data_IF_762707800355
#
_entry.id   IF_762707800355
#
_cell.length_a   1.000
_cell.length_b   1.000
_cell.length_c   1.000
_cell.angle_alpha   90.00
_cell.angle_beta   90.00
_cell.angle_gamma   90.00
#
_symmetry.space_group_name_H-M   'P 1'
#
loop_
_entity.id
_entity.type
_entity.pdbx_description
1 polymer ?
#
# COMPACT_ATOMS: atom_id res chain seq x y z
N UNK A 1 -7.58 39.14 24.22
CA UNK A 1 -9.25 38.99 24.73
C UNK A 1 -9.55 39.46 23.33
N UNK A 2 -9.97 38.58 22.26
CA UNK A 2 -10.82 38.97 21.34
C UNK A 2 -11.66 37.35 21.10
N UNK A 3 -13.06 37.35 21.25
CA UNK A 3 -13.85 36.17 20.83
C UNK A 3 -14.87 37.00 20.13
N UNK A 4 -14.68 36.48 18.51
CA UNK A 4 -15.49 36.70 17.47
C UNK A 4 -15.91 35.37 17.00
N UNK A 5 -17.21 35.05 17.90
CA UNK A 5 -17.97 33.53 17.29
C UNK A 5 -18.23 34.16 16.30
N UNK A 6 -18.65 33.91 14.99
CA UNK A 6 -19.04 33.93 14.05
C UNK A 6 -19.78 32.88 13.72
N UNK A 7 -21.01 33.36 14.01
CA UNK A 7 -22.64 32.74 13.74
C UNK A 7 -22.87 31.50 12.05
N UNK A 8 -22.61 32.29 11.59
CA UNK A 8 -22.20 32.14 9.91
C UNK A 8 -21.24 33.13 9.11
N UNK A 9 -19.96 32.73 8.57
CA UNK A 9 -18.83 33.05 7.82
C UNK A 9 -18.21 32.44 6.63
N UNK A 10 -18.38 33.66 5.33
CA UNK A 10 -18.15 32.85 4.27
C UNK A 10 -16.79 33.76 4.07
N UNK A 11 -15.64 33.31 3.78
CA UNK A 11 -14.42 34.27 3.25
C UNK A 11 -13.80 33.81 2.28
N UNK A 12 -13.96 34.92 0.97
CA UNK A 12 -13.60 34.24 -0.43
C UNK A 12 -12.01 34.91 -0.64
N UNK A 13 -10.90 34.40 -0.99
CA UNK A 13 -9.82 35.24 -1.01
C UNK A 13 -9.26 34.67 -2.50
N UNK A 14 -9.37 35.53 -3.16
CA UNK A 14 -8.69 35.42 -4.86
C UNK A 14 -7.01 36.60 -4.91
N UNK A 15 -6.02 36.66 -3.85
CA UNK A 15 -5.60 37.51 -3.88
C UNK A 15 -4.36 36.78 -5.56
N UNK A 16 -3.79 37.92 -6.43
CA UNK A 16 -3.18 37.46 -7.78
C UNK A 16 -1.60 38.28 -7.67
N UNK A 17 -0.41 37.82 -7.86
CA UNK A 17 0.50 38.21 -8.21
C UNK A 17 1.35 37.52 -8.98
N UNK A 18 2.44 38.48 -9.85
CA UNK A 18 2.82 38.51 -11.18
C UNK A 18 4.49 38.13 -11.07
N UNK A 19 4.95 38.92 -9.58
CA UNK A 19 6.36 38.74 -9.59
C UNK A 19 7.32 39.37 -8.10
N UNK A 20 5.93 39.06 -7.21
CA UNK A 20 6.20 38.84 -5.88
C UNK A 20 5.64 37.67 -5.28
N UNK A 21 6.60 37.32 -3.82
CA UNK A 21 6.13 35.75 -3.09
C UNK A 21 4.46 36.56 -2.62
N UNK A 22 3.76 35.10 -2.85
CA UNK A 22 2.46 35.45 -2.15
C UNK A 22 2.39 34.28 -0.79
N UNK A 23 1.76 35.05 0.13
CA UNK A 23 1.29 34.11 0.92
C UNK A 23 -0.10 34.73 1.55
N UNK A 24 -0.44 33.73 1.36
CA UNK A 24 -2.12 33.81 1.82
C UNK A 24 -2.49 32.92 3.13
N UNK A 25 -2.52 33.82 4.07
CA UNK A 25 -3.11 33.05 5.80
C UNK A 25 -4.58 33.40 6.08
N UNK A 26 -5.60 32.55 6.00
CA UNK A 26 -6.59 32.25 6.37
C UNK A 26 -7.07 31.58 8.13
N UNK A 27 -7.43 32.55 8.98
CA UNK A 27 -6.84 32.31 10.30
C UNK A 27 -8.49 32.13 11.01
N UNK A 28 -9.47 31.22 11.02
CA UNK A 28 -10.71 31.73 11.68
C UNK A 28 -10.62 30.70 13.26
N UNK A 29 -11.40 31.03 14.20
CA UNK A 29 -11.42 30.75 15.46
C UNK A 29 -13.04 30.50 15.60
N UNK A 30 -13.44 29.51 16.52
CA UNK A 30 -15.10 29.09 16.80
C UNK A 30 -15.90 29.71 15.65
N UNK A 31 -15.99 28.94 14.78
CA UNK A 31 -17.01 29.08 14.21
C UNK A 31 -18.08 28.11 13.69
N UNK A 32 -19.21 28.04 14.01
CA UNK A 32 -20.77 27.50 13.66
C UNK A 32 -20.82 26.98 12.34
N UNK A 33 -20.58 27.88 11.28
CA UNK A 33 -21.14 27.48 10.14
C UNK A 33 -20.22 28.07 9.28
N UNK A 34 -19.25 27.81 8.17
CA UNK A 34 -18.20 28.42 7.20
C UNK A 34 -18.02 27.39 6.04
N UNK A 35 -17.79 28.51 5.20
CA UNK A 35 -17.12 28.04 3.49
C UNK A 35 -16.18 28.91 3.80
N UNK A 36 -14.76 28.51 3.13
CA UNK A 36 -13.43 29.27 3.14
C UNK A 36 -12.99 28.86 1.68
N UNK A 37 -13.54 29.79 0.77
CA UNK A 37 -12.81 29.46 -0.37
C UNK A 37 -11.44 30.53 -0.67
N UNK A 38 -10.24 29.94 -1.62
CA UNK A 38 -8.98 30.23 -1.30
C UNK A 38 -8.15 29.84 -2.94
N UNK A 39 -8.27 30.90 -4.12
CA UNK A 39 -7.73 30.43 -5.32
C UNK A 39 -6.87 31.59 -5.55
N UNK A 40 -5.47 31.75 -4.65
CA UNK A 40 -4.58 32.25 -5.59
C UNK A 40 -4.07 32.39 -6.26
N UNK A 41 -3.27 33.31 -7.07
CA UNK A 41 -2.68 32.97 -8.13
C UNK A 41 -1.74 34.11 -8.70
N UNK A 42 -0.44 33.33 -8.95
CA UNK A 42 1.30 33.54 -9.09
C UNK A 42 1.27 32.87 -10.29
N UNK A 43 2.19 34.25 -11.00
CA UNK A 43 2.78 33.96 -11.95
C UNK A 43 4.58 33.69 -11.71
N UNK A 44 5.31 32.60 -11.77
CA UNK A 44 7.19 33.26 -11.75
C UNK A 44 7.18 33.23 -10.35
N UNK A 45 6.41 33.06 -9.30
CA UNK A 45 7.24 33.45 -7.82
C UNK A 45 6.25 31.93 -6.76
N UNK A 46 6.92 31.95 -5.77
CA UNK A 46 6.74 30.85 -4.61
C UNK A 46 5.39 31.15 -3.80
N UNK A 47 4.31 30.59 -3.50
CA UNK A 47 2.80 30.61 -3.46
C UNK A 47 2.69 30.09 -2.17
N UNK A 48 2.21 30.33 -1.03
CA UNK A 48 2.15 29.06 -0.12
C UNK A 48 1.03 29.92 0.47
N UNK A 49 0.08 29.31 1.28
CA UNK A 49 -1.47 29.21 1.36
C UNK A 49 -1.78 28.67 2.46
N UNK A 50 -1.87 28.81 3.31
CA UNK A 50 -2.35 28.40 4.65
C UNK A 50 -3.42 28.54 5.49
N UNK A 51 -4.46 27.58 5.48
CA UNK A 51 -6.10 27.58 6.36
C UNK A 51 -5.73 27.07 7.32
N UNK A 52 -6.71 27.90 8.43
CA UNK A 52 -6.50 27.16 9.86
C UNK A 52 -8.27 27.39 10.44
N UNK A 53 -8.74 26.48 10.66
CA UNK A 53 -9.86 26.23 11.68
C UNK A 53 -9.60 25.73 13.23
N UNK A 54 -10.10 26.37 13.76
CA UNK A 54 -10.18 26.08 15.07
C UNK A 54 -11.55 26.05 15.97
N UNK A 55 -11.84 25.04 16.16
CA UNK A 55 -13.16 24.48 16.72
C UNK A 55 -14.56 25.02 15.66
N UNK A 56 -14.64 23.90 14.75
CA UNK A 56 -15.48 24.28 13.70
C UNK A 56 -16.65 23.22 14.05
N UNK A 57 -17.89 23.66 13.78
CA UNK A 57 -18.81 22.83 13.52
C UNK A 57 -19.55 23.36 11.77
N UNK A 58 -19.62 22.16 11.42
CA UNK A 58 -20.21 22.64 9.62
C UNK A 58 -19.24 23.36 8.40
N UNK A 59 -18.20 22.90 8.73
CA UNK A 59 -17.17 23.88 8.00
C UNK A 59 -16.86 22.83 6.34
N UNK A 60 -16.47 23.75 5.28
CA UNK A 60 -16.25 23.60 4.76
C UNK A 60 -14.82 24.52 3.84
N UNK A 61 -13.51 24.11 3.48
CA UNK A 61 -12.74 24.81 2.75
C UNK A 61 -12.16 24.16 1.49
N UNK A 62 -12.60 25.38 0.75
CA UNK A 62 -12.09 24.50 -0.89
C UNK A 62 -10.58 25.68 -1.01
N UNK A 63 -9.83 24.77 -1.99
CA UNK A 63 -8.42 25.77 -1.60
C UNK A 63 -7.54 25.57 -3.23
N UNK A 64 -7.78 26.27 -4.12
CA UNK A 64 -7.52 26.18 -5.79
C UNK A 64 -6.54 27.00 -5.99
N UNK A 65 -5.16 27.03 -5.65
CA UNK A 65 -4.10 28.01 -6.13
C UNK A 65 -3.33 27.33 -6.94
N UNK A 66 -2.60 28.19 -8.19
CA UNK A 66 -2.58 28.10 -9.80
C UNK A 66 -1.14 29.05 -9.18
N UNK A 67 -0.07 28.14 -10.05
CA UNK A 67 1.32 28.50 -9.77
C UNK A 67 1.96 27.98 -11.40
N UNK A 68 2.50 29.44 -11.94
CA UNK A 68 3.48 28.90 -13.30
C UNK A 68 4.77 29.00 -12.74
N UNK A 69 5.42 28.27 -12.83
CA UNK A 69 6.95 28.43 -12.78
C UNK A 69 7.62 28.19 -11.48
N UNK A 70 7.03 28.20 -10.29
CA UNK A 70 7.64 28.14 -9.04
C UNK A 70 7.10 27.24 -7.79
N UNK A 71 7.89 27.14 -6.51
CA UNK A 71 7.33 26.31 -5.91
C UNK A 71 5.47 27.10 -5.37
N UNK A 72 5.14 25.52 -4.86
CA UNK A 72 3.67 25.54 -4.17
C UNK A 72 3.53 24.67 -3.21
N UNK A 73 3.28 25.60 -1.68
CA UNK A 73 2.90 24.80 -1.12
C UNK A 73 1.58 25.30 -0.51
N UNK A 74 0.73 24.64 -0.24
CA UNK A 74 -0.70 24.75 0.71
C UNK A 74 -0.74 23.59 2.24
N UNK A 75 -1.09 24.37 2.96
CA UNK A 75 -1.25 23.86 4.45
C UNK A 75 -2.75 24.24 5.08
N UNK A 76 -3.54 23.02 4.95
CA UNK A 76 -4.61 22.88 5.47
C UNK A 76 -4.90 22.39 6.97
N UNK A 77 -5.22 23.27 7.80
CA UNK A 77 -4.94 22.55 9.30
C UNK A 77 -6.47 22.47 10.27
N UNK A 78 -7.31 21.84 10.59
CA UNK A 78 -8.72 21.86 10.93
C UNK A 78 -8.19 21.00 12.40
N UNK A 79 -8.99 22.00 13.58
CA UNK A 79 -8.84 21.50 14.97
C UNK A 79 -10.11 21.07 15.43
N UNK A 80 -10.50 20.13 16.25
CA UNK A 80 -11.82 20.45 17.04
C UNK A 80 -12.88 20.71 15.59
N UNK A 81 -13.12 19.61 14.53
CA UNK A 81 -14.32 19.75 14.24
C UNK A 81 -15.41 18.45 14.47
N UNK A 82 -16.55 18.86 14.17
CA UNK A 82 -17.89 18.15 14.38
C UNK A 82 -18.16 17.39 13.10
N UNK A 83 -18.39 18.42 12.08
CA UNK A 83 -18.29 18.19 10.86
C UNK A 83 -17.77 18.99 9.72
N UNK A 84 -17.16 18.73 8.15
CA UNK A 84 -16.97 19.30 7.95
C UNK A 84 -15.96 18.62 6.83
N UNK A 85 -15.65 19.16 5.69
CA UNK A 85 -14.74 18.86 4.24
C UNK A 85 -13.33 19.78 4.20
N UNK A 86 -12.30 19.07 3.57
CA UNK A 86 -11.33 19.56 3.11
C UNK A 86 -11.20 19.54 1.34
N UNK A 87 -11.45 20.22 0.61
CA UNK A 87 -11.19 20.32 -0.60
C UNK A 87 -9.65 21.45 -1.48
N UNK A 88 -8.61 20.61 -2.01
CA UNK A 88 -7.77 20.90 -1.88
C UNK A 88 -7.32 21.05 -3.56
N UNK A 89 -7.35 21.91 -4.62
CA UNK A 89 -6.84 21.15 -5.96
C UNK A 89 -5.37 21.98 -6.76
N UNK A 90 -4.74 22.11 -5.90
CA UNK A 90 -3.54 22.58 -6.45
C UNK A 90 -3.28 22.53 -7.94
N UNK A 91 -3.20 24.09 -8.37
CA UNK A 91 -2.91 23.78 -9.65
C UNK A 91 -1.15 24.12 -10.51
N UNK A 92 -0.35 23.70 -11.30
CA UNK A 92 0.78 23.69 -11.13
C UNK A 92 1.33 23.38 -12.76
N UNK A 93 2.39 24.35 -13.10
CA UNK A 93 3.18 23.92 -14.66
C UNK A 93 4.25 23.01 -14.29
N UNK A 94 5.53 23.74 -13.58
CA UNK A 94 6.76 23.53 -13.97
C UNK A 94 7.29 24.23 -12.40
N UNK A 95 7.21 23.04 -11.57
CA UNK A 95 7.15 23.55 -10.04
C UNK A 95 7.17 22.46 -9.05
N UNK A 96 7.50 22.87 -7.66
CA UNK A 96 7.43 21.92 -7.04
C UNK A 96 6.23 22.12 -6.12
N UNK A 97 5.59 21.03 -5.57
CA UNK A 97 4.37 21.36 -5.11
C UNK A 97 3.98 20.18 -3.77
N UNK A 98 3.88 20.89 -3.07
CA UNK A 98 3.62 20.18 -1.41
C UNK A 98 2.40 20.35 -0.73
N UNK A 99 1.34 19.79 -0.46
CA UNK A 99 0.53 19.61 0.33
C UNK A 99 0.36 18.93 1.37
N UNK A 100 -0.21 19.84 2.69
CA UNK A 100 -0.38 19.44 4.02
C UNK A 100 -1.68 19.35 4.30
N UNK A 101 -2.24 18.48 4.56
CA UNK A 101 -3.84 18.22 5.26
C UNK A 101 -3.73 17.49 6.31
N UNK A 102 -3.89 18.38 7.72
CA UNK A 102 -3.53 17.77 9.22
C UNK A 102 -5.41 18.26 10.10
N UNK A 103 -5.82 17.36 10.13
CA UNK A 103 -7.14 16.73 11.03
C UNK A 103 -7.09 16.30 12.43
N UNK A 104 -7.13 17.20 13.31
CA UNK A 104 -6.74 17.18 15.04
C UNK A 104 -8.77 16.58 15.53
N UNK A 105 -9.05 15.95 15.97
CA UNK A 105 -10.09 15.88 17.19
C UNK A 105 -11.04 15.80 16.00
N UNK A 106 -11.16 14.99 14.85
CA UNK A 106 -12.21 15.61 14.19
C UNK A 106 -13.68 14.28 14.37
N UNK A 107 -14.94 14.82 13.88
CA UNK A 107 -15.84 13.91 14.28
C UNK A 107 -16.21 13.90 12.63
N UNK A 108 -16.96 12.82 12.11
CA UNK A 108 -17.23 12.83 10.67
C UNK A 108 -16.59 14.26 9.35
N UNK A 109 -15.76 13.48 8.96
CA UNK A 109 -14.47 14.49 8.14
C UNK A 109 -14.52 13.98 7.03
N UNK A 110 -14.32 14.52 5.97
CA UNK A 110 -13.51 14.12 4.43
C UNK A 110 -12.44 15.53 4.22
N UNK A 111 -11.67 14.63 3.40
CA UNK A 111 -10.49 15.50 2.85
C UNK A 111 -10.54 14.89 1.18
N UNK A 112 -10.59 15.77 0.66
CA UNK A 112 -10.37 15.32 -1.22
C UNK A 112 -8.70 16.28 -1.49
N UNK A 113 -7.51 15.90 -2.42
CA UNK A 113 -6.94 16.25 -2.54
C UNK A 113 -6.42 15.67 -3.81
N UNK A 114 -6.44 16.37 -4.62
CA UNK A 114 -6.50 16.54 -6.39
C UNK A 114 -5.57 17.69 -7.30
N UNK A 115 -4.04 17.48 -6.32
CA UNK A 115 -2.69 18.36 -7.15
C UNK A 115 -2.67 17.99 -8.80
N UNK A 116 -2.90 18.66 -8.99
CA UNK A 116 -2.62 18.81 -10.89
C UNK A 116 -1.15 19.62 -11.00
N UNK A 117 -0.13 18.62 -11.89
CA UNK A 117 1.06 19.36 -12.36
C UNK A 117 2.00 18.64 -13.76
N UNK A 118 2.23 19.60 -14.63
CA UNK A 118 2.68 19.02 -16.01
C UNK A 118 4.28 18.66 -15.59
N UNK A 119 5.16 19.26 -14.95
CA UNK A 119 6.74 19.14 -14.81
C UNK A 119 6.79 19.29 -13.41
N UNK A 120 6.87 18.42 -12.45
CA UNK A 120 6.85 18.75 -11.26
C UNK A 120 7.73 17.61 -10.09
N UNK A 121 7.83 18.14 -8.93
CA UNK A 121 7.77 16.96 -8.00
C UNK A 121 6.55 17.69 -6.66
N UNK A 122 5.64 16.02 -6.61
CA UNK A 122 4.38 16.68 -5.67
C UNK A 122 4.85 15.51 -4.70
N UNK A 123 4.06 16.40 -3.53
CA UNK A 123 4.05 15.81 -2.26
C UNK A 123 3.14 16.14 -1.42
N UNK A 124 2.11 15.22 -0.80
CA UNK A 124 0.82 15.23 -0.16
C UNK A 124 1.26 14.29 0.87
N UNK A 125 0.58 15.38 2.05
CA UNK A 125 0.85 14.75 3.21
C UNK A 125 -0.39 15.14 3.45
N UNK A 126 -0.95 13.66 4.18
CA UNK A 126 -2.66 13.77 5.08
C UNK A 126 -2.07 13.57 6.44
N UNK A 127 -2.98 13.75 7.41
CA UNK A 127 -2.41 13.51 8.95
C UNK A 127 -3.80 13.36 9.46
N UNK A 128 -4.46 12.49 9.91
CA UNK A 128 -5.75 12.30 10.84
C UNK A 128 -5.42 11.98 11.91
N UNK A 129 -5.35 12.99 13.09
CA UNK A 129 -5.47 12.47 14.71
C UNK A 129 -6.38 12.65 15.55
N UNK A 130 -6.85 11.34 16.09
CA UNK A 130 -8.27 11.39 17.15
C UNK A 130 -9.04 11.61 16.20
N UNK A 131 -9.36 10.45 15.00
CA UNK A 131 -10.71 10.73 13.97
C UNK A 131 -11.71 9.76 14.56
N UNK A 132 -13.07 9.97 14.08
CA UNK A 132 -13.99 8.50 14.50
C UNK A 132 -14.79 8.25 12.92
N UNK A 133 -15.07 9.23 12.28
CA UNK A 133 -15.26 8.59 10.79
C UNK A 133 -14.70 9.46 9.98
N UNK A 134 -13.72 9.49 8.88
CA UNK A 134 -13.18 10.40 8.24
C UNK A 134 -12.54 9.68 7.25
N UNK A 135 -12.92 9.83 5.87
CA UNK A 135 -12.79 9.26 4.37
C UNK A 135 -11.71 10.30 3.96
N UNK A 136 -10.35 10.17 3.08
CA UNK A 136 -9.72 10.53 2.36
C UNK A 136 -9.04 10.12 0.83
N UNK A 137 -9.52 11.04 0.35
CA UNK A 137 -9.78 10.86 -1.25
C UNK A 137 -8.13 11.47 -2.01
N UNK A 138 -7.18 11.04 -2.34
CA UNK A 138 -5.97 11.72 -2.68
C UNK A 138 -5.56 11.26 -4.52
N UNK A 139 -6.26 12.23 -5.57
CA UNK A 139 -6.08 11.58 -6.69
C UNK A 139 -5.31 13.06 -7.44
N UNK A 140 -3.57 12.74 -7.25
CA UNK A 140 -2.67 13.85 -7.36
C UNK A 140 -2.48 12.87 -9.31
N UNK A 141 -2.39 14.02 -10.29
CA UNK A 141 -2.41 14.30 -11.34
C UNK A 141 -0.96 14.64 -12.07
N UNK A 142 -0.20 14.29 -12.61
CA UNK A 142 1.03 14.42 -13.16
C UNK A 142 1.83 13.99 -14.25
N UNK A 143 2.29 14.87 -15.78
CA UNK A 143 2.81 14.35 -16.59
C UNK A 143 3.93 13.90 -16.35
N UNK A 144 4.62 15.03 -15.95
CA UNK A 144 6.33 14.23 -15.20
C UNK A 144 6.61 14.37 -14.44
N UNK A 145 6.74 13.75 -13.30
CA UNK A 145 7.24 13.61 -11.90
C UNK A 145 7.28 12.78 -11.13
N UNK A 146 8.10 13.09 -10.19
CA UNK A 146 7.79 12.05 -8.90
C UNK A 146 7.04 12.23 -8.03
N UNK A 147 6.06 11.71 -7.45
CA UNK A 147 5.08 12.03 -6.61
C UNK A 147 5.89 11.15 -5.35
N UNK A 148 5.10 11.90 -4.32
CA UNK A 148 5.16 11.24 -2.70
C UNK A 148 4.06 11.58 -2.14
N UNK A 149 3.49 10.52 -1.48
CA UNK A 149 1.73 10.67 -0.91
C UNK A 149 2.10 9.76 0.69
N UNK A 150 1.67 10.24 1.51
CA UNK A 150 1.89 10.11 2.81
C UNK A 150 0.64 10.35 3.53
N UNK A 151 0.41 9.29 3.79
CA UNK A 151 -0.96 9.38 4.82
C UNK A 151 -1.03 8.79 6.13
N UNK A 152 -0.69 9.74 7.19
CA UNK A 152 -0.86 9.19 8.68
C UNK A 152 -1.65 9.55 9.65
N UNK A 153 -2.56 8.01 9.37
CA UNK A 153 -3.54 7.82 10.54
C UNK A 153 -3.56 7.50 12.27
N UNK A 154 -3.53 8.10 13.42
CA UNK A 154 -3.08 8.40 14.19
C UNK A 154 -4.59 8.25 15.46
N UNK A 155 -4.90 6.78 15.93
CA UNK A 155 -6.08 6.69 17.09
C UNK A 155 -7.40 6.90 16.20
N UNK A 156 -7.48 6.35 15.31
CA UNK A 156 -8.46 6.52 14.39
C UNK A 156 -9.91 5.24 14.65
N UNK A 157 -11.13 5.42 14.38
CA UNK A 157 -12.09 4.51 15.17
C UNK A 157 -12.38 4.10 13.66
N UNK A 158 -13.16 4.75 12.64
CA UNK A 158 -13.90 4.44 10.97
C UNK A 158 -13.07 5.27 10.23
N UNK A 159 -12.13 4.70 9.16
CA UNK A 159 -11.79 5.19 8.03
C UNK A 159 -11.26 4.57 6.58
N UNK A 160 -11.77 5.37 5.55
CA UNK A 160 -11.09 5.04 4.44
C UNK A 160 -10.13 6.00 3.89
N UNK A 161 -9.19 5.14 3.06
CA UNK A 161 -8.36 6.29 2.27
C UNK A 161 -7.95 5.81 0.76
N UNK A 162 -8.64 6.35 0.09
CA UNK A 162 -8.07 6.51 -1.27
C UNK A 162 -7.16 6.88 -2.01
N UNK A 163 -6.80 6.01 -2.70
CA UNK A 163 -5.59 7.04 -3.11
C UNK A 163 -5.09 6.79 -4.89
N UNK A 164 -5.63 7.68 -5.51
CA UNK A 164 -5.46 7.34 -7.38
C UNK A 164 -4.33 8.11 -7.84
N UNK A 165 -3.29 8.19 -7.58
CA UNK A 165 -2.52 8.83 -8.66
C UNK A 165 -1.92 8.55 -10.26
N UNK A 166 -1.95 9.15 -10.70
CA UNK A 166 -1.88 9.34 -12.03
C UNK A 166 -0.39 9.79 -12.48
N UNK A 167 0.83 8.93 -12.95
CA UNK A 167 2.10 9.74 -13.00
C UNK A 167 3.02 8.92 -13.71
N UNK A 168 3.94 9.75 -14.47
CA UNK A 168 5.37 8.83 -15.21
C UNK A 168 6.10 8.07 -14.39
N UNK A 169 6.28 8.71 -12.96
CA UNK A 169 7.24 8.17 -12.16
C UNK A 169 6.47 8.54 -10.26
N UNK A 170 5.80 7.50 -9.71
CA UNK A 170 5.02 7.69 -8.61
C UNK A 170 5.61 6.98 -7.43
N UNK A 171 5.92 7.47 -6.16
CA UNK A 171 6.25 6.43 -5.33
C UNK A 171 5.15 7.01 -4.34
N UNK A 172 4.99 6.01 -3.08
CA UNK A 172 3.60 6.17 -2.18
C UNK A 172 4.11 5.54 -0.60
N UNK A 173 3.72 5.71 -0.01
CA UNK A 173 3.70 5.55 1.17
C UNK A 173 2.34 5.55 2.52
N UNK A 174 2.29 4.87 2.83
CA UNK A 174 0.84 4.87 3.79
C UNK A 174 1.04 4.40 5.14
N UNK A 175 1.18 4.93 6.49
CA UNK A 175 1.71 4.84 7.60
C UNK A 175 -0.06 5.06 8.33
N UNK A 176 -0.55 4.06 9.14
CA UNK A 176 -1.18 3.91 10.25
C UNK A 176 -1.31 3.26 11.35
N UNK A 177 -0.77 4.24 12.35
CA UNK A 177 -0.27 3.97 13.63
C UNK A 177 -1.11 3.33 14.33
N UNK A 178 -2.34 3.42 15.01
CA UNK A 178 -3.63 2.93 15.24
C UNK A 178 -4.53 3.08 15.17
N UNK A 179 -5.31 1.93 14.27
CA UNK A 179 -6.74 2.17 13.46
C UNK A 179 -7.77 1.11 14.46
N UNK A 180 -8.93 0.84 14.39
CA UNK A 180 -10.07 0.10 15.00
C UNK A 180 -10.78 -0.62 13.43
N UNK A 181 -11.18 0.18 12.49
CA UNK A 181 -11.45 0.05 11.39
C UNK A 181 -10.49 0.64 10.55
N UNK A 182 -10.18 -0.01 9.56
CA UNK A 182 -9.59 1.09 8.40
C UNK A 182 -9.76 0.39 6.88
N UNK A 183 -10.16 0.62 6.03
CA UNK A 183 -9.58 0.21 4.57
C UNK A 183 -8.83 1.34 3.99
N UNK A 184 -7.57 0.63 3.06
CA UNK A 184 -6.97 1.48 2.50
C UNK A 184 -6.72 1.16 0.97
N UNK A 185 -7.04 1.97 -0.19
CA UNK A 185 -7.45 1.20 -1.66
C UNK A 185 -6.58 2.25 -2.33
N UNK A 186 -5.42 1.54 -3.09
CA UNK A 186 -4.29 2.10 -4.00
C UNK A 186 -4.95 1.75 -5.22
N UNK A 187 -5.14 2.84 -6.18
CA UNK A 187 -4.75 2.94 -7.69
C UNK A 187 -4.38 3.24 -8.85
N UNK A 188 -2.42 2.86 -8.38
CA UNK A 188 -2.14 3.84 -9.16
C UNK A 188 -1.97 3.44 -11.14
N UNK A 189 -1.93 4.33 -11.91
CA UNK A 189 -1.98 4.50 -12.80
C UNK A 189 -0.69 4.97 -13.65
N UNK A 190 -0.13 4.60 -14.39
CA UNK A 190 1.38 4.92 -15.22
C UNK A 190 1.56 3.98 -16.87
N UNK A 191 2.39 4.89 -17.36
CA UNK A 191 2.40 4.53 -18.32
C UNK A 191 4.19 3.29 -18.46
N UNK A 192 5.18 3.88 -17.52
CA UNK A 192 6.32 3.48 -17.14
C UNK A 192 6.20 4.00 -15.43
N UNK A 193 5.98 2.74 -14.69
CA UNK A 193 6.54 4.00 -12.85
C UNK A 193 7.25 2.83 -12.27
N UNK A 194 7.77 3.21 -11.38
CA UNK A 194 8.12 3.34 -10.16
C UNK A 194 8.03 3.27 -8.75
N UNK A 195 6.83 2.01 -8.55
CA UNK A 195 5.82 2.67 -7.67
C UNK A 195 6.49 1.62 -6.47
N UNK A 196 7.04 2.46 -4.79
CA UNK A 196 7.42 1.71 -3.89
C UNK A 196 5.92 2.35 -3.16
N UNK A 197 5.43 1.22 -2.65
CA UNK A 197 4.32 1.68 -1.39
C UNK A 197 4.62 1.00 -0.09
N UNK A 198 4.54 1.60 1.23
CA UNK A 198 5.06 0.84 2.17
C UNK A 198 3.69 0.84 3.23
N UNK A 199 2.93 -0.12 3.42
CA UNK A 199 1.94 0.25 4.23
C UNK A 199 2.08 -0.38 5.66
N UNK A 200 2.53 0.62 6.84
CA UNK A 200 2.70 0.42 8.24
C UNK A 200 1.59 0.64 9.08
N UNK A 201 0.93 -0.97 9.93
CA UNK A 201 0.18 -0.63 10.96
C UNK A 201 0.70 -0.82 12.20
N UNK A 202 0.78 -0.39 13.37
CA UNK A 202 1.27 -0.84 14.34
C UNK A 202 0.38 -0.98 15.95
N UNK A 203 -0.79 -0.93 15.65
CA UNK A 203 -1.94 -1.49 16.35
C UNK A 203 -3.45 -1.15 15.32
N UNK A 204 -3.96 -2.63 14.72
CA UNK A 204 -5.38 -2.96 14.31
C UNK A 204 -5.98 -3.63 15.01
N UNK A 205 -7.10 -3.40 15.03
CA UNK A 205 -8.18 -4.06 15.03
C UNK A 205 -8.69 -5.00 13.55
N UNK A 206 -9.23 -4.35 12.88
CA UNK A 206 -10.03 -4.64 11.65
C UNK A 206 -9.75 -4.00 10.34
N UNK A 207 -8.54 -4.18 9.49
CA UNK A 207 -7.38 -3.32 8.63
C UNK A 207 -7.75 -4.34 7.63
N UNK A 208 -8.23 -3.75 6.35
CA UNK A 208 -8.11 -4.28 4.74
C UNK A 208 -7.42 -3.06 4.04
N UNK A 209 -6.77 -3.76 3.27
CA UNK A 209 -5.58 -2.54 2.09
C UNK A 209 -4.89 -3.50 0.83
N UNK A 210 -5.90 -3.01 -0.26
CA UNK A 210 -6.41 -3.54 -1.38
C UNK A 210 -5.10 -2.72 -2.48
N UNK A 211 -4.05 -2.43 -2.87
CA UNK A 211 -3.46 -2.85 -4.44
C UNK A 211 -3.38 -2.66 -5.65
N UNK A 212 -4.41 -2.18 -6.91
CA UNK A 212 -4.10 -2.17 -8.03
C UNK A 212 -3.45 -1.24 -9.08
N UNK A 213 -1.98 -1.53 -9.22
CA UNK A 213 -1.40 -0.60 -9.85
C UNK A 213 -1.73 -0.92 -11.16
N UNK A 214 -1.62 0.10 -12.20
CA UNK A 214 -2.11 -0.21 -13.57
C UNK A 214 -0.59 0.46 -14.64
N UNK A 215 -0.09 -0.45 -14.94
CA UNK A 215 1.41 0.21 -16.01
C UNK A 215 1.33 -0.40 -16.89
N UNK A 216 2.11 0.34 -18.14
CA UNK A 216 2.99 -0.84 -19.28
C UNK A 216 4.10 -1.29 -19.07
N UNK A 217 4.93 -0.45 -18.20
CA UNK A 217 6.59 -1.12 -17.72
C UNK A 217 6.72 -0.59 -16.16
N UNK A 218 6.35 -1.47 -15.39
CA UNK A 218 6.64 -1.37 -13.87
C UNK A 218 7.72 -1.99 -13.19
N UNK A 219 7.99 -1.14 -12.54
CA UNK A 219 8.63 -2.13 -10.89
C UNK A 219 7.94 -1.74 -10.04
N UNK A 220 7.14 -2.44 -9.43
CA UNK A 220 6.58 -2.37 -7.85
C UNK A 220 7.48 -2.97 -6.78
N UNK A 221 7.10 -2.28 -5.27
CA UNK A 221 7.91 -2.51 -4.24
C UNK A 221 6.86 -2.40 -3.32
N UNK A 222 6.16 -3.51 -3.25
CA UNK A 222 4.82 -3.24 -2.12
C UNK A 222 5.49 -4.22 -0.40
N UNK A 223 5.30 -2.89 0.25
CA UNK A 223 6.06 -3.34 2.07
C UNK A 223 4.79 -3.46 2.84
N UNK A 224 4.30 -4.28 3.41
CA UNK A 224 3.15 -4.35 4.04
C UNK A 224 3.68 -4.81 6.09
N UNK A 225 3.63 -3.68 6.67
CA UNK A 225 4.12 -4.32 8.31
C UNK A 225 3.38 -4.43 8.76
N UNK A 226 2.85 -5.25 9.34
CA UNK A 226 1.73 -5.59 10.28
C UNK A 226 2.16 -5.98 11.26
N UNK A 227 2.05 -5.00 12.89
CA UNK A 227 2.59 -5.43 14.50
C UNK A 227 1.11 -5.03 15.07
N UNK A 228 0.78 -6.22 16.11
CA UNK A 228 -0.45 -6.29 16.74
C UNK A 228 -1.67 -6.21 16.28
N UNK A 229 -1.75 -6.71 15.00
CA UNK A 229 -2.94 -6.88 14.41
C UNK A 229 -3.65 -7.98 15.01
N UNK A 230 -5.41 -8.02 14.84
CA UNK A 230 -6.31 -8.60 15.13
C UNK A 230 -7.15 -9.55 14.34
N UNK A 231 -6.92 -9.03 13.23
CA UNK A 231 -7.90 -9.50 11.75
C UNK A 231 -7.26 -8.25 10.74
N UNK A 232 -6.76 -8.68 9.72
CA UNK A 232 -6.35 -7.97 8.99
C UNK A 232 -6.23 -8.55 7.55
N UNK A 233 -6.59 -8.31 6.57
CA UNK A 233 -6.21 -8.90 4.72
C UNK A 233 -5.19 -7.52 4.23
N UNK A 234 -4.96 -8.43 2.72
CA UNK A 234 -3.83 -7.05 2.25
C UNK A 234 -3.73 -8.11 0.61
N UNK A 235 -4.88 -7.37 -0.20
CA UNK A 235 -4.49 -7.44 -1.29
C UNK A 235 -4.38 -6.77 -2.73
N UNK A 236 -3.74 -7.47 -3.21
CA UNK A 236 -2.57 -6.91 -4.25
C UNK A 236 -2.74 -7.16 -5.78
N UNK A 237 -3.26 -6.98 -6.62
CA UNK A 237 -3.46 -6.61 -8.07
C UNK A 237 -2.84 -5.98 -9.38
N UNK A 238 -1.77 -6.30 -9.25
CA UNK A 238 -1.03 -5.57 -10.29
C UNK A 238 -1.22 -5.47 -12.06
N UNK A 239 -2.11 -4.73 -13.10
CA UNK A 239 -1.80 -5.23 -14.16
C UNK A 239 -0.98 -4.47 -15.08
N UNK A 240 -0.48 -5.51 -15.57
CA UNK A 240 1.09 -4.83 -16.62
C UNK A 240 1.38 -5.41 -17.70
N UNK A 241 2.45 -4.69 -18.82
CA UNK A 241 2.52 -4.99 -20.00
C UNK A 241 4.04 -5.88 -19.73
N UNK A 242 4.63 -5.30 -18.81
CA UNK A 242 5.76 -5.75 -18.44
C UNK A 242 6.41 -5.40 -16.66
N UNK A 243 6.46 -6.10 -16.12
CA UNK A 243 6.62 -5.72 -14.45
C UNK A 243 7.86 -6.61 -13.89
N UNK A 244 8.55 -6.08 -12.82
CA UNK A 244 9.10 -6.53 -11.75
C UNK A 244 8.64 -5.95 -10.54
N UNK A 245 7.93 -6.91 -9.87
CA UNK A 245 7.35 -6.79 -8.77
C UNK A 245 8.18 -7.51 -7.25
N UNK A 246 8.17 -6.88 -6.06
CA UNK A 246 8.44 -7.04 -5.21
C UNK A 246 7.10 -7.22 -4.09
N UNK A 247 6.77 -8.04 -3.43
CA UNK A 247 6.24 -7.66 -1.98
C UNK A 247 7.14 -8.18 -0.98
N UNK A 248 6.86 -7.72 -0.37
CA UNK A 248 7.63 -7.50 1.58
C UNK A 248 5.94 -7.49 2.59
N UNK A 249 5.72 -8.93 2.97
CA UNK A 249 4.87 -8.58 3.98
C UNK A 249 5.59 -9.17 5.25
N UNK A 250 5.88 -7.98 6.59
CA UNK A 250 6.20 -8.39 7.84
C UNK A 250 4.77 -8.31 8.49
N UNK A 251 4.47 -9.71 9.37
CA UNK A 251 3.35 -9.22 10.29
C UNK A 251 4.09 -9.82 11.50
N UNK A 252 3.64 -9.11 12.37
CA UNK A 252 4.38 -9.68 13.85
C UNK A 252 2.93 -9.45 14.94
N UNK A 253 2.72 -10.72 15.78
CA UNK A 253 1.87 -11.12 16.56
C UNK A 253 0.40 -10.56 15.86
N UNK A 254 0.38 -11.88 14.63
CA UNK A 254 -0.89 -11.26 14.71
C UNK A 254 -1.88 -12.32 14.37
N UNK A 255 -3.00 -12.00 14.74
CA UNK A 255 -4.08 -13.13 15.57
C UNK A 255 -4.87 -13.83 14.69
N UNK A 256 -5.36 -13.37 13.14
CA UNK A 256 -5.83 -13.64 12.05
C UNK A 256 -5.47 -12.82 11.11
N UNK A 257 -4.70 -13.30 9.53
CA UNK A 257 -4.96 -12.64 8.50
C UNK A 257 -4.58 -13.17 7.21
N UNK A 258 -4.69 -12.61 6.09
CA UNK A 258 -4.71 -12.81 4.85
C UNK A 258 -3.54 -12.12 4.03
N UNK A 259 -3.56 -12.49 2.81
CA UNK A 259 -2.38 -11.90 1.78
C UNK A 259 -2.65 -12.70 0.88
N UNK A 260 -3.19 -11.85 -0.41
CA UNK A 260 -3.42 -12.25 -1.54
C UNK A 260 -2.54 -11.04 -2.79
N UNK A 261 -2.53 -12.00 -3.53
CA UNK A 261 -1.43 -11.48 -4.38
C UNK A 261 -1.44 -11.96 -5.88
N UNK A 262 -2.60 -11.67 -6.76
CA UNK A 262 -2.59 -11.76 -7.98
C UNK A 262 -2.66 -10.73 -9.73
N UNK A 263 -1.29 -11.05 -9.60
CA UNK A 263 -0.25 -10.45 -10.68
C UNK A 263 -0.84 -10.84 -12.01
N UNK A 264 -1.13 -9.83 -13.03
CA UNK A 264 -1.75 -10.05 -14.13
C UNK A 264 -0.77 -9.52 -15.53
N UNK A 265 -0.10 -9.83 -15.98
CA UNK A 265 0.82 -9.42 -17.54
C UNK A 265 1.22 -10.65 -18.11
N UNK A 266 2.12 -9.75 -19.31
CA UNK A 266 2.76 -10.51 -20.28
C UNK A 266 3.59 -11.24 -19.64
N UNK A 267 4.85 -9.87 -19.60
CA UNK A 267 6.06 -10.80 -18.62
C UNK A 267 6.13 -10.24 -17.26
N UNK A 268 6.88 -10.74 -16.46
CA UNK A 268 6.45 -10.32 -15.31
C UNK A 268 8.31 -11.15 -14.37
N UNK A 269 8.98 -10.65 -13.39
CA UNK A 269 9.79 -10.84 -12.43
C UNK A 269 8.59 -10.51 -10.95
N UNK A 270 8.61 -11.57 -10.32
CA UNK A 270 7.93 -11.57 -8.66
C UNK A 270 8.67 -12.02 -8.02
N UNK A 271 9.01 -11.19 -6.95
CA UNK A 271 9.73 -11.66 -5.72
C UNK A 271 8.84 -11.44 -4.47
N UNK A 272 8.22 -12.49 -3.92
CA UNK A 272 7.18 -12.20 -2.62
C UNK A 272 8.19 -12.57 -1.38
N UNK A 273 7.86 -11.99 -0.25
CA UNK A 273 8.88 -11.96 0.77
C UNK A 273 8.27 -12.09 2.23
N UNK A 274 7.36 -13.24 2.86
CA UNK A 274 6.83 -12.93 3.76
C UNK A 274 7.26 -12.97 5.15
N UNK A 275 7.51 -12.79 5.98
CA UNK A 275 7.71 -13.17 7.71
C UNK A 275 6.80 -12.86 8.10
N UNK A 276 6.88 -13.68 8.74
CA UNK A 276 5.70 -13.58 10.01
C UNK A 276 6.20 -14.04 11.39
N UNK A 277 6.09 -13.54 12.46
CA UNK A 277 6.49 -13.90 14.05
C UNK A 277 5.39 -13.32 14.84
N UNK A 278 5.30 -14.83 15.65
CA UNK A 278 4.09 -15.01 16.22
C UNK A 278 2.50 -14.97 16.07
N UNK A 279 2.66 -15.66 14.67
CA UNK A 279 1.04 -15.39 13.80
C UNK A 279 0.37 -16.51 14.55
N UNK A 280 -0.98 -16.30 14.66
CA UNK A 280 -2.01 -17.43 14.41
C UNK A 280 -2.74 -17.17 13.92
N UNK A 281 -3.16 -18.68 12.96
CA UNK A 281 -4.44 -17.86 12.01
C UNK A 281 -4.17 -17.23 10.57
N UNK A 282 -3.23 -17.60 9.43
CA UNK A 282 -2.78 -16.62 8.67
C UNK A 282 -2.26 -17.47 7.41
N UNK A 283 -2.86 -16.76 6.01
CA UNK A 283 -2.59 -17.19 4.69
C UNK A 283 -1.70 -16.50 4.26
N UNK A 284 -1.33 -17.25 3.24
CA UNK A 284 -1.03 -16.00 2.06
C UNK A 284 -1.35 -17.03 0.64
N UNK A 285 -1.88 -15.99 -0.52
CA UNK A 285 -2.44 -16.98 -1.63
C UNK A 285 -1.84 -16.27 -3.03
N UNK A 286 -1.32 -16.79 -3.85
CA UNK A 286 -0.51 -16.42 -4.75
C UNK A 286 -0.77 -16.59 -6.32
N UNK A 287 -1.59 -15.92 -7.13
CA UNK A 287 -2.05 -16.57 -8.51
C UNK A 287 -1.44 -15.49 -9.41
N UNK A 288 -0.15 -15.81 -9.91
CA UNK A 288 0.53 -14.84 -10.87
C UNK A 288 0.11 -15.17 -12.69
N UNK A 289 -0.75 -14.21 -13.11
CA UNK A 289 -1.27 -14.67 -14.39
C UNK A 289 -0.87 -13.99 -15.49
N UNK A 290 0.34 -14.79 -16.13
CA UNK A 290 1.43 -14.44 -17.28
C UNK A 290 1.40 -14.77 -18.61
N UNK A 291 2.27 -14.19 -19.41
CA UNK A 291 2.80 -15.33 -20.39
C UNK A 291 4.19 -15.72 -20.26
N UNK A 292 5.31 -14.91 -19.85
CA UNK A 292 6.36 -15.34 -19.32
C UNK A 292 6.70 -14.96 -18.00
N UNK A 293 7.08 -15.86 -17.29
CA UNK A 293 6.80 -15.33 -15.46
C UNK A 293 7.93 -15.88 -15.05
N UNK A 294 9.13 -14.77 -14.22
CA UNK A 294 9.85 -15.30 -13.11
C UNK A 294 9.59 -15.24 -11.78
N UNK A 295 9.20 -16.30 -10.75
CA UNK A 295 8.56 -16.17 -9.61
C UNK A 295 9.61 -16.81 -8.41
N UNK A 296 9.91 -15.47 -7.81
CA UNK A 296 10.30 -16.18 -6.20
C UNK A 296 10.28 -16.14 -5.12
N UNK A 297 9.45 -17.00 -4.29
CA UNK A 297 8.60 -17.10 -3.20
C UNK A 297 9.79 -16.87 -2.15
N UNK A 298 9.79 -16.42 -1.32
CA UNK A 298 10.51 -16.52 0.47
C UNK A 298 9.53 -16.54 1.60
N UNK A 299 9.28 -17.39 2.43
CA UNK A 299 8.20 -17.53 3.55
C UNK A 299 9.09 -17.99 4.71
N UNK A 300 9.17 -16.97 5.41
CA UNK A 300 9.66 -17.00 6.84
C UNK A 300 8.50 -16.90 7.94
N UNK A 301 8.76 -18.47 8.64
CA UNK A 301 7.80 -18.40 10.02
C UNK A 301 8.44 -18.68 11.06
N UNK A 302 8.12 -17.77 12.26
CA UNK A 302 8.90 -17.92 13.37
C UNK A 302 8.18 -17.88 14.25
N UNK A 303 7.28 -19.24 15.11
CA UNK A 303 6.61 -19.20 16.01
C UNK A 303 5.17 -18.98 16.10
N UNK A 304 5.29 -19.76 15.02
CA UNK A 304 3.62 -19.39 14.01
C UNK A 304 2.73 -20.59 14.70
N UNK A 305 1.33 -20.50 14.54
CA UNK A 305 0.48 -21.58 14.97
C UNK A 305 -0.72 -21.73 13.36
N UNK A 306 -0.82 -22.61 12.97
CA UNK A 306 -1.89 -22.60 12.02
C UNK A 306 -1.92 -21.40 10.99
N UNK A 307 -0.47 -21.08 9.98
CA UNK A 307 -0.50 -20.88 8.89
C UNK A 307 -0.53 -21.17 7.67
N UNK A 308 -0.68 -21.15 6.66
CA UNK A 308 -1.10 -21.88 5.01
C UNK A 308 -0.08 -20.69 4.04
N UNK A 309 0.46 -21.47 3.15
CA UNK A 309 0.68 -20.28 1.53
C UNK A 309 0.65 -21.43 0.40
N UNK A 310 -0.22 -20.83 -0.61
CA UNK A 310 -0.60 -20.78 -1.64
C UNK A 310 -0.32 -20.36 -2.66
N UNK A 311 0.33 -21.31 -3.76
CA UNK A 311 0.75 -20.51 -4.82
C UNK A 311 0.34 -21.48 -6.40
N UNK A 312 -0.45 -20.37 -6.84
CA UNK A 312 -1.36 -21.00 -8.14
C UNK A 312 -0.90 -20.31 -9.59
N UNK A 313 0.85 -20.38 -10.02
CA UNK A 313 0.63 -19.46 -10.83
C UNK A 313 0.59 -19.92 -12.18
N UNK A 314 -0.41 -19.03 -13.29
CA UNK A 314 -0.92 -19.55 -14.88
C UNK A 314 0.09 -19.11 -15.81
N UNK A 315 1.13 -19.87 -16.30
CA UNK A 315 1.97 -18.99 -17.23
C UNK A 315 1.78 -19.99 -18.69
N UNK A 316 2.43 -19.16 -19.78
CA UNK A 316 2.99 -20.32 -21.03
C UNK A 316 4.24 -20.66 -20.19
N UNK A 317 4.86 -19.87 -20.10
CA UNK A 317 6.59 -20.18 -19.27
C UNK A 317 6.85 -19.82 -18.08
N UNK A 318 7.18 -20.26 -17.27
CA UNK A 318 7.62 -20.14 -15.83
C UNK A 318 8.84 -20.68 -15.44
N UNK A 319 9.41 -19.78 -14.23
CA UNK A 319 10.21 -20.15 -13.64
C UNK A 319 10.05 -19.65 -12.24
N UNK A 320 10.23 -21.00 -11.26
CA UNK A 320 9.69 -20.70 -10.35
C UNK A 320 10.53 -20.98 -8.74
N UNK A 321 10.67 -20.29 -7.59
CA UNK A 321 11.63 -20.31 -7.01
C UNK A 321 11.24 -20.50 -5.60
N UNK A 322 10.72 -21.36 -4.99
CA UNK A 322 10.06 -21.69 -3.03
C UNK A 322 11.02 -22.01 -2.23
N UNK A 323 11.22 -21.02 -1.77
CA UNK A 323 11.83 -20.75 -0.07
C UNK A 323 11.30 -20.84 1.02
N UNK A 324 10.73 -21.76 1.93
CA UNK A 324 10.05 -21.82 2.94
C UNK A 324 10.94 -22.06 4.25
N UNK A 325 11.45 -21.24 5.24
CA UNK A 325 12.12 -21.51 6.61
C UNK A 325 11.25 -21.30 7.84
N UNK A 326 11.15 -22.20 8.17
CA UNK A 326 10.21 -22.72 9.69
C UNK A 326 10.89 -23.03 10.71
N UNK A 327 10.31 -22.11 11.89
CA UNK A 327 11.11 -21.93 12.93
C UNK A 327 10.04 -22.25 13.93
N UNK A 328 9.68 -23.28 15.11
CA UNK A 328 9.25 -23.47 15.95
C UNK A 328 7.41 -23.30 15.87
N UNK A 329 6.89 -24.24 14.76
CA UNK A 329 5.86 -24.24 14.06
C UNK A 329 4.85 -24.74 14.80
N UNK A 330 4.07 -24.91 14.57
CA UNK A 330 2.58 -26.00 15.15
C UNK A 330 1.81 -26.85 14.03
N UNK A 331 1.62 -26.40 12.97
CA UNK A 331 0.61 -26.70 12.30
C UNK A 331 0.65 -25.29 10.65
N UNK A 332 1.54 -25.88 9.92
CA UNK A 332 2.16 -25.27 8.69
C UNK A 332 1.60 -26.30 7.34
N UNK A 333 0.97 -25.48 6.61
CA UNK A 333 0.91 -25.99 5.19
C UNK A 333 1.86 -25.40 3.95
N UNK A 334 2.27 -25.93 2.52
CA UNK A 334 2.88 -24.97 1.55
C UNK A 334 2.12 -25.72 0.56
N UNK A 335 1.49 -25.23 -0.33
CA UNK A 335 0.70 -25.94 -1.87
C UNK A 335 1.06 -25.15 -2.76
N UNK A 336 1.52 -25.72 -3.92
CA UNK A 336 1.90 -25.27 -4.94
C UNK A 336 1.55 -25.97 -6.72
N UNK A 337 0.67 -25.18 -6.95
CA UNK A 337 0.02 -25.83 -8.51
C UNK A 337 0.55 -25.20 -9.63
N UNK A 338 1.92 -24.92 -10.10
CA UNK A 338 2.24 -24.41 -11.33
C UNK A 338 0.78 -24.47 -12.61
N UNK A 339 0.70 -23.96 -13.29
CA UNK A 339 0.00 -24.85 -14.58
C UNK A 339 0.98 -24.11 -15.32
N UNK A 340 1.72 -23.86 -16.09
CA UNK A 340 2.66 -23.71 -17.21
C UNK A 340 2.95 -24.53 -18.99
N UNK A 341 2.72 -23.81 -19.43
CA UNK A 341 3.50 -25.19 -21.03
C UNK A 341 4.86 -25.44 -20.94
N UNK A 342 5.37 -24.45 -20.25
CA UNK A 342 7.05 -24.95 -20.00
C UNK A 342 6.85 -24.21 -18.58
N UNK A 343 7.83 -24.82 -17.55
CA UNK A 343 8.17 -24.77 -16.55
C UNK A 343 9.74 -25.59 -15.81
N UNK A 344 10.15 -24.33 -14.77
CA UNK A 344 11.41 -24.70 -14.07
C UNK A 344 10.84 -24.66 -12.75
N UNK A 345 11.07 -25.43 -11.91
CA UNK A 345 10.27 -25.41 -10.80
C UNK A 345 11.97 -25.31 -9.62
N UNK A 346 12.21 -24.57 -8.82
CA UNK A 346 12.72 -25.53 -7.60
C UNK A 346 11.85 -24.77 -5.98
N UNK A 347 11.79 -25.82 -4.63
CA UNK A 347 11.65 -25.54 -3.86
C UNK A 347 12.69 -26.16 -2.52
N UNK A 348 12.54 -25.25 -1.85
CA UNK A 348 13.63 -25.18 -0.79
C UNK A 348 13.23 -25.44 0.62
N UNK A 349 13.02 -26.26 1.15
CA UNK A 349 12.18 -26.08 2.71
C UNK A 349 13.30 -26.31 3.81
N UNK A 350 13.20 -25.58 4.74
CA UNK A 350 14.02 -25.49 5.64
C UNK A 350 13.19 -25.64 7.13
N UNK A 351 12.95 -26.60 7.78
CA UNK A 351 12.34 -26.49 9.40
C UNK A 351 13.14 -27.04 10.63
N UNK A 352 13.22 -26.11 11.29
CA UNK A 352 13.66 -25.87 12.97
C UNK A 352 12.27 -25.97 13.41
N UNK A 353 12.57 -27.35 14.49
CA UNK A 353 11.55 -27.37 15.61
C UNK A 353 9.95 -27.13 15.14
N UNK A 354 9.92 -28.14 13.65
CA UNK A 354 7.97 -28.15 13.38
C UNK A 354 7.21 -29.52 14.10
N UNK A 355 6.07 -29.56 14.35
CA UNK A 355 5.26 -30.35 14.55
C UNK A 355 4.40 -31.08 13.69
N UNK A 356 3.45 -30.47 12.99
CA UNK A 356 2.82 -30.72 11.45
C UNK A 356 3.26 -29.82 10.45
N UNK A 357 3.84 -30.11 9.46
CA UNK A 357 4.14 -29.46 8.48
C UNK A 357 3.71 -30.59 7.05
N UNK A 358 2.98 -29.55 6.29
CA UNK A 358 2.80 -30.45 5.01
C UNK A 358 3.55 -29.59 3.50
N UNK A 359 3.52 -29.77 2.86
CA UNK A 359 4.40 -29.51 1.40
C UNK A 359 3.77 -30.07 0.26
N UNK A 360 2.88 -29.71 -0.14
CA UNK A 360 2.39 -29.88 -1.51
C UNK A 360 2.55 -29.84 -2.52
N UNK A 361 3.07 -29.85 -3.83
CA UNK A 361 3.81 -29.84 -5.08
C UNK A 361 2.82 -30.20 -6.27
N UNK A 362 2.36 -30.01 -6.72
CA UNK A 362 1.16 -30.24 -8.21
C UNK A 362 1.77 -29.86 -9.01
N UNK A 363 2.67 -29.76 -10.13
CA UNK A 363 3.18 -28.74 -11.12
C UNK A 363 2.44 -29.57 -12.28
N UNK A 364 1.42 -28.82 -13.10
CA UNK A 364 1.12 -29.32 -14.37
C UNK A 364 1.66 -28.61 -15.55
N UNK A 365 2.54 -29.29 -16.28
CA UNK A 365 3.03 -28.91 -17.76
C UNK A 365 2.82 -29.79 -18.82
N UNK A 366 3.14 -29.33 -20.29
CA UNK A 366 3.94 -30.46 -21.07
C UNK A 366 4.88 -30.77 -20.83
N UNK A 367 6.07 -29.58 -20.46
CA UNK A 367 7.59 -29.90 -20.13
C UNK A 367 7.85 -29.40 -18.65
N UNK A 368 8.59 -30.00 -18.18
CA UNK A 368 8.41 -30.02 -16.47
C UNK A 368 10.25 -30.06 -15.93
N UNK A 369 10.91 -28.96 -15.44
CA UNK A 369 12.29 -29.24 -14.63
C UNK A 369 11.77 -29.01 -13.21
N UNK A 370 11.94 -30.29 -11.94
CA UNK A 370 12.06 -30.24 -10.73
C UNK A 370 13.25 -30.11 -9.99
N UNK A 371 13.17 -29.55 -9.00
CA UNK A 371 14.73 -29.46 -8.14
C UNK A 371 13.94 -29.30 -7.13
N UNK A 372 13.85 -30.06 -5.81
CA UNK A 372 13.20 -30.07 -4.47
C UNK A 372 14.36 -30.14 -3.28
N UNK A 373 14.58 -29.28 -2.38
CA UNK A 373 15.57 -29.72 -1.53
C UNK A 373 15.15 -29.71 -0.01
N UNK A 374 14.89 -30.46 1.10
CA UNK A 374 13.99 -30.17 2.21
C UNK A 374 15.81 -30.86 3.17
N UNK A 375 15.36 -29.77 4.21
CA UNK A 375 16.12 -29.81 5.37
C UNK A 375 15.64 -30.07 6.56
N UNK A 376 15.67 -30.79 7.52
CA UNK A 376 15.10 -30.79 8.78
C UNK A 376 15.94 -31.10 10.12
N UNK A 377 14.98 -29.99 11.04
CA UNK A 377 15.97 -30.33 12.29
C UNK A 377 15.07 -30.24 13.46
N UNK A 378 14.67 -31.74 13.78
CA UNK A 378 13.98 -32.18 15.26
C UNK A 378 12.24 -31.45 14.79
N UNK A 379 12.12 -32.26 13.39
CA UNK A 379 10.77 -32.42 12.55
C UNK A 379 9.86 -33.34 13.33
N UNK A 380 8.22 -33.52 13.88
CA UNK A 380 7.83 -34.30 14.53
C UNK A 380 6.71 -35.41 13.41
N UNK A 381 5.84 -34.93 13.00
CA UNK A 381 4.96 -35.35 12.06
C UNK A 381 5.46 -33.73 10.64
N UNK A 382 6.04 -34.38 9.88
CA UNK A 382 6.17 -33.87 8.34
C UNK A 382 5.80 -34.80 7.05
N UNK A 383 5.15 -34.42 6.30
CA UNK A 383 4.70 -34.70 4.56
C UNK A 383 5.22 -33.78 3.64
N UNK A 384 5.55 -34.38 2.64
CA UNK A 384 6.10 -33.73 1.68
C UNK A 384 5.69 -34.77 0.25
N UNK A 385 4.71 -34.35 -0.65
CA UNK A 385 4.12 -34.73 -1.56
C UNK A 385 4.12 -34.06 -2.76
N UNK A 386 4.74 -34.70 -3.81
CA UNK A 386 5.36 -33.83 -5.27
C UNK A 386 4.49 -34.43 -6.74
N UNK A 387 3.71 -34.53 -7.08
CA UNK A 387 2.79 -35.05 -8.23
C UNK A 387 2.85 -34.37 -9.24
N UNK A 388 4.12 -34.40 -9.96
CA UNK A 388 4.39 -33.51 -11.54
C UNK A 388 3.40 -34.60 -12.51
N UNK A 389 2.55 -33.64 -13.23
CA UNK A 389 1.51 -33.94 -14.27
C UNK A 389 2.09 -33.21 -15.13
N UNK A 390 3.10 -33.90 -16.22
CA UNK A 390 3.61 -33.68 -17.58
C UNK A 390 4.11 -34.84 -18.66
N UNK A 391 4.09 -34.38 -19.36
CA UNK A 391 4.42 -35.55 -20.31
C UNK A 391 6.14 -35.93 -20.05
N UNK A 392 6.74 -34.88 -20.24
CA UNK A 392 8.25 -34.76 -20.10
C UNK A 392 8.90 -33.98 -18.50
N UNK A 393 9.01 -34.73 -17.54
CA UNK A 393 9.33 -34.18 -16.58
C UNK A 393 11.07 -34.76 -16.31
N UNK A 394 11.60 -33.70 -15.77
CA UNK A 394 13.20 -34.15 -14.95
C UNK A 394 12.63 -33.77 -13.54
N UNK A 395 13.03 -34.54 -12.83
CA UNK A 395 12.65 -34.80 -11.04
C UNK A 395 13.97 -34.90 -10.77
N UNK A 396 14.38 -33.86 -9.69
CA UNK A 396 15.75 -34.03 -8.66
C UNK A 396 15.29 -33.67 -7.08
N UNK A 397 15.46 -34.84 -6.02
CA UNK A 397 14.87 -34.73 -5.07
C UNK A 397 16.34 -34.37 -3.70
N UNK A 398 16.73 -33.89 -2.81
CA UNK A 398 17.71 -33.79 -1.98
C UNK A 398 16.87 -33.88 -0.85
N UNK A 399 17.27 -34.60 0.30
CA UNK A 399 16.46 -34.80 1.67
C UNK A 399 17.96 -34.65 2.45
N UNK A 400 18.13 -33.56 3.53
CA UNK A 400 18.98 -33.61 4.53
C UNK A 400 18.12 -33.66 5.64
N UNK A 401 18.68 -34.61 6.86
CA UNK A 401 18.08 -34.74 8.31
C UNK A 401 19.21 -34.54 8.99
N UNK A 402 19.01 -33.61 9.77
CA UNK A 402 20.19 -32.94 10.97
C UNK A 402 19.80 -33.90 12.06
N UNK A 403 20.01 -34.66 12.92
CA UNK A 403 19.74 -35.11 14.63
C UNK A 403 20.58 -34.54 15.35
N UNK A 404 20.13 -33.43 16.06
CA UNK A 404 21.24 -33.33 17.03
C UNK A 404 20.40 -32.95 18.38
#
# INVERSE_FOLDING_TARGET
>A
MDLTRAQLCGTDTEPRSKECSLSVWVGLTRVQQCGTDTEPWCKECPLSVCVGLSRAQRCGTDTEPWCHGCSLSVCVGLSRVQRGGTDTEPQCKECSLSVCVGLTRAQQCGTDTEPRCQECSLSVFVGLSRAQRCDTDTEPWCKECSLSVCVALTRVQQCGTDTEPWCKVCSLSVELTRAQRCGTDTEPRSKECSLSECVGLTRAQQCDTDTEPRCQECSLSVFVGLSRAQRCGTDTEPWCHGCSLSVCVGLSRVQRGGTDTEPQCKECSLSVCVGLTRAQQCGTDTEPRCQECSLSVFVGLSRAQRCGTDTEPWCKECSLSVCVALTRVQQCGTDTEPWCKVCSLSVSVELTRAQRCGTDTEPRSKECSLSECVGLTRAQQCDTDTEPRSKECSLSIGVGISRV
#
